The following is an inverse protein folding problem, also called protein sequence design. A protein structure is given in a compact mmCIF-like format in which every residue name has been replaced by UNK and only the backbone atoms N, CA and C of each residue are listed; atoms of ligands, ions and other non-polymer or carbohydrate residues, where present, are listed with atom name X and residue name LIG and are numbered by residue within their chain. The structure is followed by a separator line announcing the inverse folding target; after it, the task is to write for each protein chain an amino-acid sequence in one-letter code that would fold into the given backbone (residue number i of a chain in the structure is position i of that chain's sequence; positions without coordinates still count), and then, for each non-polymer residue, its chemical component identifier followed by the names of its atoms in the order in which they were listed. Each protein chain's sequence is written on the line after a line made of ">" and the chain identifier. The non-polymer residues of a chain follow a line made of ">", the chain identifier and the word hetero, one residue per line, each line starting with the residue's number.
data_IF_119233991527
#
_entry.id   IF_119233991527
#
_cell.length_a   1.000
_cell.length_b   1.000
_cell.length_c   1.000
_cell.angle_alpha   90.00
_cell.angle_beta   90.00
_cell.angle_gamma   90.00
#
_symmetry.space_group_name_H-M   'P 1'
#
loop_
_entity.id
_entity.type
_entity.pdbx_description
1 polymer ?
#
# COMPACT_ATOMS: atom_id res chain seq x y z
N UNK A 1 18.40 26.17 -22.15
CA UNK A 1 19.60 24.99 -22.94
C UNK A 1 19.43 23.70 -21.84
N UNK A 2 18.15 22.52 -21.51
CA UNK A 2 17.95 21.54 -20.74
C UNK A 2 19.21 20.53 -20.93
N UNK A 3 19.93 20.31 -19.60
CA UNK A 3 21.08 19.78 -18.94
C UNK A 3 20.39 17.84 -19.00
N UNK A 4 20.45 17.73 -19.99
CA UNK A 4 19.93 16.06 -20.15
C UNK A 4 20.90 15.81 -19.06
N UNK A 5 20.61 15.07 -17.98
CA UNK A 5 21.10 14.42 -17.13
C UNK A 5 21.93 12.61 -18.04
N UNK A 6 22.86 12.32 -17.84
CA UNK A 6 23.18 11.45 -18.14
C UNK A 6 23.24 10.15 -17.14
N UNK A 7 22.05 9.23 -17.46
CA UNK A 7 21.90 8.49 -16.54
C UNK A 7 22.43 6.98 -16.75
N UNK A 8 23.51 6.81 -17.33
CA UNK A 8 23.77 4.96 -17.76
C UNK A 8 24.64 4.05 -16.84
N UNK A 9 24.66 5.23 -15.64
CA UNK A 9 25.61 4.48 -14.38
C UNK A 9 24.40 4.62 -12.92
N UNK A 10 23.59 5.47 -13.17
CA UNK A 10 22.53 6.16 -12.13
C UNK A 10 21.88 4.56 -11.67
N UNK A 11 22.10 3.50 -10.52
CA UNK A 11 21.46 2.47 -9.88
C UNK A 11 20.52 3.25 -9.22
N UNK A 12 19.04 3.02 -9.58
CA UNK A 12 17.46 3.74 -8.97
C UNK A 12 17.43 3.18 -7.44
N UNK A 13 17.48 3.81 -6.52
CA UNK A 13 17.57 3.27 -4.97
C UNK A 13 16.11 3.18 -4.51
N UNK A 14 15.10 3.42 -4.83
CA UNK A 14 13.66 3.44 -4.57
C UNK A 14 13.09 2.52 -6.05
N UNK A 15 13.75 1.93 -6.43
CA UNK A 15 12.51 0.90 -7.78
C UNK A 15 11.33 0.31 -7.01
N UNK A 16 12.08 -0.44 -5.57
CA UNK A 16 10.95 -1.21 -4.59
C UNK A 16 10.12 -0.05 -3.63
N UNK A 17 10.60 0.89 -3.79
CA UNK A 17 9.27 1.73 -2.68
C UNK A 17 8.14 1.62 -3.00
N UNK A 18 7.02 1.10 -1.98
CA UNK A 18 5.84 0.84 -1.96
C UNK A 18 4.91 2.12 -2.09
N UNK A 19 3.84 2.37 -2.73
CA UNK A 19 3.01 3.08 -3.39
C UNK A 19 3.05 4.15 -1.98
N UNK A 20 2.92 5.35 -2.43
CA UNK A 20 2.51 6.32 -1.22
C UNK A 20 1.66 6.96 -1.24
N UNK A 21 1.07 8.02 -0.68
CA UNK A 21 -0.06 8.57 -0.87
C UNK A 21 0.36 9.91 0.16
N UNK A 22 0.92 11.25 -0.36
CA UNK A 22 1.67 12.10 0.03
C UNK A 22 2.99 11.65 0.57
N UNK A 23 2.54 11.77 1.78
CA UNK A 23 4.00 11.13 2.64
C UNK A 23 3.58 9.78 3.39
N UNK A 24 2.95 9.35 3.43
CA UNK A 24 2.13 7.80 3.86
C UNK A 24 2.34 6.54 2.78
N UNK A 25 2.23 5.80 3.44
CA UNK A 25 2.34 4.43 3.02
C UNK A 25 0.26 4.74 2.34
N UNK A 26 0.48 4.25 1.49
CA UNK A 26 -1.28 3.87 0.57
C UNK A 26 -1.95 2.88 1.46
N UNK A 27 -1.87 1.96 1.86
CA UNK A 27 -2.40 0.90 3.33
C UNK A 27 -2.63 2.10 4.56
N UNK A 28 -1.68 2.47 4.89
CA UNK A 28 -1.81 3.39 5.98
C UNK A 28 -3.02 4.71 5.66
N UNK A 29 -2.57 5.06 4.63
CA UNK A 29 -3.32 6.66 4.40
C UNK A 29 -4.98 5.70 4.01
N UNK A 30 -4.95 4.97 3.67
CA UNK A 30 -6.49 4.08 2.85
C UNK A 30 -7.25 3.89 4.16
N UNK A 31 -6.51 3.15 5.71
CA UNK A 31 -7.08 3.23 6.77
C UNK A 31 -7.99 4.52 7.49
N UNK A 32 -6.78 5.51 7.45
CA UNK A 32 -7.03 6.78 8.03
C UNK A 32 -8.46 7.16 7.54
N UNK A 33 -8.48 7.50 6.02
CA UNK A 33 -9.25 7.58 5.47
C UNK A 33 -10.51 7.27 5.24
N UNK A 34 -10.58 5.56 5.50
CA UNK A 34 -11.80 4.68 6.08
C UNK A 34 -12.34 5.02 6.85
N UNK A 35 -11.40 5.49 8.39
CA UNK A 35 -12.23 6.01 9.74
C UNK A 35 -12.70 7.21 8.98
N UNK A 36 -12.30 8.35 8.62
CA UNK A 36 -12.74 9.20 8.27
C UNK A 36 -13.72 9.61 7.48
N UNK A 37 -14.27 8.75 6.74
CA UNK A 37 -15.52 8.48 6.00
C UNK A 37 -16.58 7.68 6.65
N UNK A 38 -16.00 6.51 7.50
CA UNK A 38 -17.18 6.51 8.08
C UNK A 38 -17.70 6.79 9.61
N UNK A 39 -16.82 8.36 10.14
CA UNK A 39 -17.49 9.39 11.15
C UNK A 39 -17.95 10.03 10.40
N UNK A 40 -18.36 10.68 8.60
CA UNK A 40 -19.23 11.52 7.80
C UNK A 40 -20.44 10.88 7.92
N UNK A 41 -20.20 9.46 7.30
CA UNK A 41 -21.30 8.53 7.17
C UNK A 41 -22.47 8.04 8.72
N UNK A 42 -21.65 8.17 9.53
CA UNK A 42 -22.25 7.71 11.10
C UNK A 42 -23.08 9.32 11.60
N UNK A 43 -22.55 10.34 10.96
CA UNK A 43 -23.15 11.64 11.99
C UNK A 43 -21.66 12.46 12.82
N UNK A 44 -20.87 11.00 13.29
CA UNK A 44 -19.99 11.24 14.21
C UNK A 44 -18.63 11.69 13.56
N UNK A 45 -18.43 12.92 13.07
CA UNK A 45 -16.81 12.96 11.95
C UNK A 45 -15.59 12.92 13.07
N UNK A 46 -15.87 13.32 14.28
CA UNK A 46 -14.55 13.99 14.80
C UNK A 46 -14.06 12.38 15.43
N UNK A 47 -15.22 11.72 15.61
CA UNK A 47 -14.99 10.46 16.54
C UNK A 47 -14.57 9.16 15.54
N UNK A 48 -15.00 9.18 14.50
CA UNK A 48 -14.19 9.03 13.60
C UNK A 48 -12.77 9.18 12.79
N UNK A 49 -12.76 10.14 12.65
CA UNK A 49 -11.19 10.92 12.58
C UNK A 49 -10.45 10.56 13.67
N UNK A 50 -10.54 10.72 14.86
CA UNK A 50 -9.58 9.89 16.09
C UNK A 50 -9.72 8.29 15.53
N UNK A 51 -10.43 7.88 15.24
CA UNK A 51 -10.33 6.75 15.03
C UNK A 51 -9.73 5.93 14.38
N UNK A 52 -10.02 6.77 13.27
CA UNK A 52 -9.06 6.44 11.75
C UNK A 52 -7.58 6.99 11.59
N UNK A 53 -7.06 7.96 12.89
CA UNK A 53 -5.72 8.36 12.95
C UNK A 53 -5.07 7.36 13.78
N UNK A 54 -5.94 6.89 14.89
CA UNK A 54 -5.77 5.65 15.67
C UNK A 54 -5.10 4.43 15.36
N UNK A 55 -6.17 3.93 14.32
CA UNK A 55 -6.21 2.94 13.93
C UNK A 55 -5.21 3.04 12.64
N UNK A 56 -4.95 3.92 11.77
CA UNK A 56 -3.32 4.22 10.93
C UNK A 56 -2.26 4.16 11.16
N UNK A 57 -2.34 4.79 13.23
CA UNK A 57 -0.87 4.52 13.68
C UNK A 57 -0.73 3.39 14.01
N UNK A 58 -1.39 2.52 14.93
CA UNK A 58 -1.48 1.14 15.17
C UNK A 58 -1.16 0.01 13.99
N UNK A 59 -1.81 0.76 12.87
CA UNK A 59 -1.40 -0.26 11.92
C UNK A 59 -0.17 -0.13 11.29
N UNK A 60 0.39 1.49 11.18
CA UNK A 60 1.81 1.71 10.73
C UNK A 60 2.75 0.72 11.69
N UNK A 61 1.76 0.99 12.91
CA UNK A 61 3.82 0.21 14.06
C UNK A 61 3.58 -1.30 13.75
N UNK A 62 2.36 -1.59 13.43
CA UNK A 62 2.35 -3.29 12.75
C UNK A 62 3.38 -3.77 11.89
N UNK A 63 2.91 -2.84 10.67
CA UNK A 63 3.54 -3.18 9.47
C UNK A 63 5.28 -2.85 9.40
N UNK A 64 5.30 -1.78 10.98
CA UNK A 64 6.75 -1.74 10.22
C UNK A 64 8.05 -2.45 10.47
N UNK A 65 9.37 -2.81 10.09
CA UNK A 65 9.59 -3.87 9.66
C UNK A 65 9.54 -5.17 9.45
N UNK A 66 8.16 -5.18 8.48
CA UNK A 66 7.32 -5.77 8.34
C UNK A 66 7.78 -5.61 6.29
N UNK A 67 7.73 -6.69 5.42
CA UNK A 67 7.83 -7.13 4.15
C UNK A 67 7.00 -5.60 3.02
N UNK A 68 7.08 -4.75 2.19
CA UNK A 68 6.99 -4.00 1.23
C UNK A 68 5.71 -4.82 0.69
N UNK A 69 4.60 -3.75 0.70
CA UNK A 69 3.26 -4.65 0.28
C UNK A 69 2.66 -5.80 0.91
N UNK A 70 2.93 -5.69 2.28
CA UNK A 70 2.17 -7.12 3.00
C UNK A 70 1.22 -6.69 2.97
N UNK A 71 0.18 -5.98 2.78
CA UNK A 71 -1.07 -5.51 3.02
C UNK A 71 -1.29 -6.41 1.64
N UNK A 72 -1.15 -6.00 0.65
CA UNK A 72 -1.42 -6.56 -0.60
C UNK A 72 -1.08 -8.22 -0.72
N UNK A 73 -0.49 -8.50 0.01
CA UNK A 73 0.13 -10.06 0.15
C UNK A 73 -1.09 -11.14 0.72
N UNK A 74 -1.60 -10.03 1.70
CA UNK A 74 -2.36 -10.39 2.65
C UNK A 74 -3.56 -10.66 2.02
N UNK A 75 -4.10 -9.56 1.62
CA UNK A 75 -5.15 -9.67 0.43
C UNK A 75 -5.42 -10.59 -0.68
N UNK A 76 -4.49 -10.69 -1.21
CA UNK A 76 -4.41 -12.07 -2.67
C UNK A 76 -4.36 -13.18 -1.86
N UNK A 77 -3.92 -13.47 -0.72
CA UNK A 77 -3.93 -14.51 -0.19
C UNK A 77 -5.22 -15.11 0.54
N UNK A 78 -6.10 -14.08 0.86
CA UNK A 78 -7.41 -14.66 1.84
C UNK A 78 -8.30 -14.36 0.21
N UNK A 79 -8.30 -13.35 -0.43
CA UNK A 79 -9.01 -13.21 -1.53
C UNK A 79 -9.12 -13.47 -2.91
N UNK A 80 -7.89 -13.82 -3.34
CA UNK A 80 -7.51 -14.16 -4.48
C UNK A 80 -6.81 -12.39 -5.36
N UNK A 81 -6.95 -11.27 -4.41
CA UNK A 81 -7.03 -10.30 -5.51
C UNK A 81 -6.06 -9.08 -4.76
N UNK A 82 -5.27 -8.39 -5.46
CA UNK A 82 -5.10 -8.11 -6.79
C UNK A 82 -4.40 -9.09 -7.46
N UNK A 83 -5.26 -9.99 -8.79
CA UNK A 83 -4.08 -10.69 -9.03
C UNK A 83 -2.81 -10.18 -9.79
N UNK A 84 -1.94 -10.92 -9.43
CA UNK A 84 -0.41 -10.17 -10.15
C UNK A 84 -0.87 -10.14 -11.34
N UNK A 85 0.26 -9.18 -12.13
CA UNK A 85 -0.39 -8.96 -13.44
C UNK A 85 1.34 -9.52 -14.16
N UNK A 86 2.27 -9.92 -13.09
CA UNK A 86 3.41 -10.32 -13.66
C UNK A 86 3.86 -12.18 -14.28
N UNK A 87 2.76 -12.68 -12.56
CA UNK A 87 3.08 -13.76 -12.28
C UNK A 87 1.86 -14.38 -12.66
N UNK A 88 1.52 -15.64 -12.99
CA UNK A 88 0.17 -16.50 -13.33
C UNK A 88 -0.52 -16.60 -12.19
N UNK A 89 -1.73 -16.85 -12.09
CA UNK A 89 -2.07 -17.31 -10.59
C UNK A 89 -1.71 -18.65 -9.98
N UNK A 90 -1.79 -18.61 -8.22
CA UNK A 90 -0.76 -19.33 -7.42
C UNK A 90 -1.58 -20.61 -7.72
N UNK A 91 -2.48 -21.09 -8.64
CA UNK A 91 -3.00 -22.27 -8.31
C UNK A 91 -2.31 -23.24 -9.66
N UNK A 92 -2.07 -22.33 -10.68
CA UNK A 92 -1.11 -22.79 -11.68
C UNK A 92 0.20 -23.38 -11.60
N UNK A 93 0.19 -24.76 -11.68
CA UNK A 93 2.10 -25.72 -11.40
C UNK A 93 2.73 -25.91 -12.55
N UNK A 94 2.34 -25.46 -13.60
CA UNK A 94 3.00 -25.68 -14.75
C UNK A 94 3.08 -24.69 -15.14
N UNK A 95 4.21 -24.06 -15.32
CA UNK A 95 4.62 -23.13 -16.14
C UNK A 95 5.10 -23.23 -17.56
N UNK A 96 4.08 -23.89 -18.50
CA UNK A 96 4.02 -24.06 -20.28
C UNK A 96 4.56 -22.47 -20.99
N UNK A 97 5.69 -23.01 -21.09
CA UNK A 97 6.41 -21.61 -21.77
C UNK A 97 5.98 -21.34 -23.22
#
# INVERSE_FOLDING_TARGET
>A
MSRKTDLSHYIPRRLDDGAKFLFWDIDVAMIGFAGVMLGISTGFPIIGMGLGLTGAYFYGRLKAGKHPGMATHLLYWFTGFPEPRELPGSHIRELNG
#
